data_IF_950926030103
#
_entry.id   IF_950926030103
#
_cell.length_a   1.000
_cell.length_b   1.000
_cell.length_c   1.000
_cell.angle_alpha   90.00
_cell.angle_beta   90.00
_cell.angle_gamma   90.00
#
_symmetry.space_group_name_H-M   'P 1'
#
loop_
_entity.id
_entity.type
_entity.pdbx_description
1 polymer ?
#
# COMPACT_ATOMS: atom_id res chain seq x y z
N UNK A 1 12.98 -53.98 29.80
CA UNK A 1 14.42 -53.10 29.12
C UNK A 1 13.25 -52.29 28.28
N UNK A 2 13.49 -50.97 28.34
CA UNK A 2 13.01 -49.92 27.81
C UNK A 2 13.58 -48.96 26.46
N UNK A 3 13.06 -48.68 25.51
CA UNK A 3 14.15 -48.18 25.00
C UNK A 3 12.55 -47.24 23.76
N UNK A 4 12.61 -45.76 24.59
CA UNK A 4 11.21 -44.96 23.89
C UNK A 4 11.48 -44.74 22.78
N UNK A 5 10.80 -44.57 21.81
CA UNK A 5 10.82 -44.15 20.10
C UNK A 5 11.01 -42.82 20.64
N UNK A 6 11.39 -42.57 19.47
CA UNK A 6 11.39 -40.73 18.99
C UNK A 6 10.07 -39.94 18.39
N UNK A 7 8.97 -39.95 19.36
CA UNK A 7 7.96 -39.34 18.63
C UNK A 7 7.76 -37.80 18.56
N UNK A 8 9.50 -37.29 19.40
CA UNK A 8 9.18 -35.75 19.71
C UNK A 8 9.84 -34.65 18.48
N UNK A 9 10.59 -35.31 17.57
CA UNK A 9 11.33 -34.90 16.73
C UNK A 9 10.26 -34.33 15.24
N UNK A 10 9.16 -34.98 15.02
CA UNK A 10 8.36 -34.89 13.85
C UNK A 10 7.35 -33.76 14.08
N UNK A 11 7.41 -32.67 15.37
CA UNK A 11 6.17 -32.21 15.53
C UNK A 11 6.76 -30.98 15.77
N UNK A 12 7.96 -30.58 15.65
CA UNK A 12 8.78 -29.53 15.87
C UNK A 12 9.26 -28.81 14.09
N UNK A 13 9.24 -29.74 13.24
CA UNK A 13 9.84 -29.25 12.37
C UNK A 13 7.94 -28.60 11.47
N UNK A 14 7.44 -29.05 11.59
CA UNK A 14 5.80 -28.76 11.11
C UNK A 14 5.27 -27.43 12.06
N UNK A 15 5.50 -27.17 13.12
CA UNK A 15 5.52 -25.97 13.71
C UNK A 15 6.62 -24.72 13.24
N UNK A 16 7.71 -24.95 13.05
CA UNK A 16 8.31 -24.20 12.35
C UNK A 16 7.97 -23.84 11.39
N UNK A 17 7.54 -24.79 10.64
CA UNK A 17 7.09 -24.44 8.71
C UNK A 17 5.76 -23.59 9.31
N UNK A 18 4.82 -23.95 9.71
CA UNK A 18 3.70 -23.19 10.41
C UNK A 18 3.85 -21.64 10.57
N UNK A 19 4.78 -21.41 11.20
CA UNK A 19 5.10 -20.05 11.63
C UNK A 19 5.58 -18.91 10.90
N UNK A 20 6.03 -19.98 10.24
CA UNK A 20 6.77 -18.46 8.49
C UNK A 20 6.04 -18.33 7.59
N UNK A 21 4.45 -19.13 7.40
CA UNK A 21 3.64 -19.04 6.55
C UNK A 21 2.91 -17.30 6.70
N UNK A 22 2.69 -16.79 7.45
CA UNK A 22 2.79 -15.36 8.03
C UNK A 22 4.07 -14.07 7.27
N UNK A 23 4.48 -15.19 7.29
CA UNK A 23 6.19 -14.17 6.69
C UNK A 23 6.90 -14.64 5.57
N UNK A 24 6.49 -13.80 4.53
CA UNK A 24 6.39 -14.61 3.12
C UNK A 24 8.16 -14.48 2.86
N UNK A 25 8.80 -15.23 1.74
CA UNK A 25 10.44 -15.67 2.13
C UNK A 25 10.74 -14.20 0.75
N UNK A 26 11.69 -13.31 1.48
CA UNK A 26 12.57 -12.59 0.85
C UNK A 26 13.21 -12.49 -0.26
N UNK A 27 13.09 -12.01 -1.32
CA UNK A 27 13.45 -11.93 -2.81
C UNK A 27 12.80 -13.11 -3.57
N UNK A 28 11.59 -13.98 -2.82
CA UNK A 28 10.72 -15.03 -3.82
C UNK A 28 8.91 -13.91 -3.47
N UNK A 29 8.37 -14.02 -2.54
CA UNK A 29 7.80 -13.65 -2.50
C UNK A 29 7.45 -11.74 -2.09
N UNK A 30 8.58 -11.45 -2.11
CA UNK A 30 8.33 -10.09 -2.15
C UNK A 30 9.75 -9.60 -2.17
N UNK A 31 9.89 -8.34 -3.05
CA UNK A 31 11.53 -7.83 -3.29
C UNK A 31 12.07 -7.05 -2.14
N UNK A 32 13.05 -7.05 -1.87
CA UNK A 32 13.95 -6.62 -0.81
C UNK A 32 15.34 -5.60 -1.66
N UNK A 33 14.60 -4.48 -2.33
CA UNK A 33 15.53 -3.45 -2.79
C UNK A 33 16.13 -2.53 -1.69
N UNK A 34 17.60 -2.37 -1.82
CA UNK A 34 17.82 -1.53 -0.28
C UNK A 34 17.93 -0.09 -1.63
N UNK A 35 18.09 0.10 -2.60
CA UNK A 35 18.00 1.37 -3.55
C UNK A 35 17.11 1.39 -4.37
N UNK A 36 16.55 2.62 -4.50
CA UNK A 36 15.86 3.11 -5.48
C UNK A 36 16.55 2.66 -7.03
N UNK A 37 15.97 1.07 -7.96
CA UNK A 37 16.83 1.10 -9.16
C UNK A 37 16.73 1.95 -10.42
N UNK A 38 17.08 2.15 -11.95
CA UNK A 38 16.92 2.71 -12.32
C UNK A 38 15.31 2.10 -12.93
N UNK A 39 14.59 2.30 -13.88
CA UNK A 39 13.78 1.78 -14.32
C UNK A 39 13.03 2.49 -15.60
N UNK A 40 12.37 2.15 -16.63
CA UNK A 40 11.60 2.65 -17.49
C UNK A 40 10.53 3.07 -17.71
N UNK A 41 10.48 3.78 -16.25
CA UNK A 41 9.28 4.51 -15.87
C UNK A 41 9.60 6.36 -15.88
N UNK A 42 9.11 7.00 -16.61
CA UNK A 42 8.98 8.34 -16.75
C UNK A 42 7.20 9.05 -16.19
N UNK A 43 7.58 10.03 -15.87
CA UNK A 43 6.05 10.95 -15.75
C UNK A 43 5.39 11.45 -16.59
N UNK A 44 6.07 11.83 -18.24
CA UNK A 44 6.26 12.74 -19.17
C UNK A 44 4.94 11.58 -19.81
N UNK A 45 5.45 10.52 -19.37
CA UNK A 45 4.66 9.15 -20.70
C UNK A 45 3.63 9.12 -19.78
N UNK A 46 3.01 9.95 -18.58
CA UNK A 46 1.72 9.21 -17.89
C UNK A 46 0.67 9.94 -17.99
N UNK A 47 -0.34 9.93 -18.07
CA UNK A 47 -1.76 11.08 -19.13
C UNK A 47 -1.92 12.13 -17.56
N UNK A 48 -1.83 11.23 -16.30
CA UNK A 48 -2.12 11.66 -14.96
C UNK A 48 -1.01 11.99 -14.20
N UNK A 49 -0.95 13.27 -13.29
CA UNK A 49 -0.08 13.26 -12.18
C UNK A 49 -0.42 13.10 -11.24
N UNK A 50 0.36 11.90 -10.42
CA UNK A 50 -0.14 11.34 -9.08
C UNK A 50 1.37 9.89 -8.27
N UNK A 51 0.52 8.97 -8.26
CA UNK A 51 0.88 7.58 -7.94
C UNK A 51 1.39 6.40 -8.68
N UNK A 52 2.49 6.12 -8.89
CA UNK A 52 2.42 5.47 -10.03
C UNK A 52 3.21 3.93 -9.27
N UNK A 53 2.51 2.94 -9.28
CA UNK A 53 3.41 1.33 -9.04
C UNK A 53 4.56 1.28 -10.09
N UNK A 54 5.69 1.06 -9.74
CA UNK A 54 6.61 0.52 -10.61
C UNK A 54 6.85 -1.27 -10.79
N UNK A 55 6.30 -1.65 -11.99
CA UNK A 55 6.14 -3.46 -12.40
C UNK A 55 7.36 -3.77 -12.68
N UNK A 56 8.10 -3.06 -12.83
CA UNK A 56 10.08 -3.73 -13.19
C UNK A 56 10.48 -3.99 -11.95
N UNK A 57 10.30 -3.22 -10.77
CA UNK A 57 10.44 -3.46 -9.38
C UNK A 57 9.84 -4.39 -8.69
N UNK A 58 9.09 -5.11 -9.27
CA UNK A 58 7.79 -5.87 -8.71
C UNK A 58 6.98 -4.80 -7.69
N UNK A 59 6.81 -3.32 -7.68
CA UNK A 59 5.89 -2.76 -7.04
C UNK A 59 7.06 -2.50 -5.77
N UNK A 60 8.00 -2.65 -5.51
CA UNK A 60 8.50 -1.94 -4.12
C UNK A 60 8.99 -0.75 -4.41
N UNK A 61 9.52 -0.57 -5.89
CA UNK A 61 9.65 0.88 -5.56
C UNK A 61 7.81 1.91 -6.30
N UNK A 62 8.00 2.77 -6.12
CA UNK A 62 6.87 3.98 -6.99
C UNK A 62 7.11 4.63 -6.85
N UNK A 63 6.57 6.06 -8.24
CA UNK A 63 6.96 6.95 -8.53
C UNK A 63 5.84 8.15 -8.21
N UNK A 64 6.22 9.13 -7.64
CA UNK A 64 5.16 10.18 -7.60
C UNK A 64 6.02 11.48 -8.70
N UNK A 65 4.53 11.85 -9.48
CA UNK A 65 4.51 12.93 -10.66
C UNK A 65 3.87 13.78 -9.93
N UNK A 66 4.66 15.04 -9.89
CA UNK A 66 4.03 16.00 -9.50
C UNK A 66 3.17 16.68 -10.95
N UNK A 67 2.39 17.75 -10.56
CA UNK A 67 1.78 18.55 -11.67
C UNK A 67 2.70 19.17 -12.88
N UNK A 68 4.15 19.67 -12.08
CA UNK A 68 4.90 20.30 -12.96
C UNK A 68 5.91 19.29 -14.07
N UNK A 69 5.67 17.83 -13.95
CA UNK A 69 6.07 17.18 -14.45
C UNK A 69 7.10 16.47 -13.77
N UNK A 70 7.62 16.99 -11.84
CA UNK A 70 8.92 16.60 -11.45
C UNK A 70 8.61 15.55 -11.16
N UNK A 71 9.37 14.37 -11.29
CA UNK A 71 9.92 12.82 -10.61
C UNK A 71 10.57 12.29 -9.27
N UNK A 72 9.66 12.06 -8.33
CA UNK A 72 10.41 11.47 -7.19
C UNK A 72 9.79 9.80 -7.40
N UNK A 73 11.13 9.26 -7.03
CA UNK A 73 11.28 7.76 -6.65
C UNK A 73 11.32 6.96 -5.24
N UNK A 74 10.33 6.35 -4.62
CA UNK A 74 10.19 5.77 -3.45
C UNK A 74 10.80 4.39 -3.26
N UNK A 75 10.53 3.92 -2.05
CA UNK A 75 10.54 2.33 -1.91
C UNK A 75 9.62 1.45 -0.85
N UNK A 76 8.80 1.21 -0.98
CA UNK A 76 8.19 0.13 0.42
C UNK A 76 9.00 -0.78 0.95
N UNK A 77 8.59 -0.11 2.68
CA UNK A 77 8.90 -1.39 3.04
C UNK A 77 9.19 -2.77 2.71
N UNK A 78 10.45 -4.09 3.41
CA UNK A 78 10.59 -5.00 3.08
C UNK A 78 8.90 -5.50 3.32
N UNK A 79 8.78 -6.43 2.56
CA UNK A 79 7.77 -7.01 3.02
C UNK A 79 6.08 -6.63 2.57
N UNK A 80 6.23 -5.32 2.29
CA UNK A 80 5.38 -4.42 1.79
C UNK A 80 5.51 -4.30 -0.02
N UNK A 81 4.53 -4.20 -1.20
CA UNK A 81 4.47 -3.34 -2.28
C UNK A 81 3.55 -1.94 -2.45
N UNK A 82 3.39 -1.54 -3.26
CA UNK A 82 2.96 -0.41 -3.48
C UNK A 82 1.49 -0.85 -4.09
N UNK A 83 0.52 -0.30 -3.74
CA UNK A 83 -0.49 -1.00 -4.01
C UNK A 83 -1.60 0.25 -4.71
N UNK A 84 -1.56 0.01 -6.07
CA UNK A 84 -2.10 1.38 -7.21
C UNK A 84 -3.40 1.47 -7.08
N UNK A 85 -4.54 0.59 -6.81
CA UNK A 85 -5.83 0.62 -6.48
C UNK A 85 -5.92 1.00 -5.10
N UNK A 86 -5.18 1.28 -4.27
CA UNK A 86 -5.55 2.31 -2.66
C UNK A 86 -4.21 3.22 -2.25
N UNK A 87 -3.42 3.47 -3.41
CA UNK A 87 -2.13 4.26 -3.03
C UNK A 87 -1.22 4.10 -2.51
N UNK A 88 -0.92 3.10 -1.52
CA UNK A 88 -0.71 2.74 0.35
C UNK A 88 0.66 1.66 -0.49
N UNK A 89 1.68 1.55 -0.05
CA UNK A 89 1.79 0.39 0.66
C UNK A 89 1.66 -0.56 1.17
N UNK A 90 1.29 -1.64 0.97
CA UNK A 90 0.27 -2.61 1.04
C UNK A 90 1.33 -4.31 1.55
N UNK A 91 0.69 -4.75 2.13
CA UNK A 91 1.19 -6.20 2.73
C UNK A 91 1.71 -6.86 1.01
N UNK A 92 2.74 -7.87 1.19
CA UNK A 92 2.89 -8.11 -0.40
C UNK A 92 1.63 -9.15 -1.25
N UNK A 93 1.19 -9.92 -0.26
CA UNK A 93 0.03 -10.34 -0.93
C UNK A 93 -1.01 -10.11 -0.49
N UNK A 94 -1.61 -8.83 -0.31
CA UNK A 94 -2.97 -7.78 -0.74
C UNK A 94 -2.53 -7.47 -1.95
N UNK A 95 -1.43 -7.09 -2.55
CA UNK A 95 -1.29 -6.13 -3.74
C UNK A 95 -1.23 -6.94 -4.69
N UNK A 96 -1.80 -6.89 -6.10
CA UNK A 96 -1.96 -7.42 -7.20
C UNK A 96 -0.52 -6.76 -8.38
N UNK A 97 0.61 -6.61 -8.41
CA UNK A 97 1.15 -5.52 -8.97
C UNK A 97 1.26 -5.43 -10.16
N UNK A 98 1.08 -6.42 -11.33
CA UNK A 98 0.74 -6.90 -12.40
C UNK A 98 -0.13 -6.28 -13.17
N UNK A 99 -1.58 -5.61 -12.35
CA UNK A 99 -2.61 -4.77 -12.83
C UNK A 99 -2.45 -3.45 -12.42
N UNK A 100 -1.27 -3.12 -11.74
CA UNK A 100 -0.83 -1.90 -11.89
C UNK A 100 -1.31 -0.53 -12.73
N UNK A 101 -0.76 -1.02 -13.92
CA UNK A 101 -1.16 -0.22 -15.13
C UNK A 101 -2.25 0.05 -15.55
N UNK A 102 -3.23 -0.91 -15.53
CA UNK A 102 -4.97 -0.94 -15.39
C UNK A 102 -5.12 0.05 -14.71
N UNK A 103 -4.40 0.35 -13.35
CA UNK A 103 -5.16 1.66 -12.45
C UNK A 103 -4.81 2.17 -12.59
N UNK A 104 -3.91 2.79 -13.15
CA UNK A 104 -2.84 4.35 -13.00
C UNK A 104 -4.00 5.31 -13.53
N UNK A 105 -5.01 5.30 -14.07
CA UNK A 105 -6.01 5.93 -14.17
C UNK A 105 -7.23 6.88 -13.51
N UNK A 106 -6.86 5.80 -12.09
CA UNK A 106 -7.02 6.62 -10.55
C UNK A 106 -6.53 8.00 -10.28
N UNK A 107 -5.47 8.15 -10.47
CA UNK A 107 -4.99 9.41 -10.67
C UNK A 107 -5.85 10.28 -10.97
N UNK A 108 -6.37 10.20 -12.20
CA UNK A 108 -6.94 11.27 -12.33
C UNK A 108 -8.24 11.66 -11.23
N UNK A 109 -8.28 11.32 -9.90
CA UNK A 109 -8.84 11.78 -9.44
C UNK A 109 -8.32 12.63 -8.51
N UNK A 110 -7.28 12.19 -7.82
CA UNK A 110 -6.15 13.18 -6.99
C UNK A 110 -6.39 14.70 -7.12
N UNK A 111 -6.41 15.95 -7.61
CA UNK A 111 -6.33 16.85 -7.97
C UNK A 111 -7.69 17.23 -8.18
N UNK A 112 -8.81 16.42 -8.53
CA UNK A 112 -9.88 17.38 -8.46
C UNK A 112 -10.89 18.08 -7.82
N UNK A 113 -10.65 19.04 -7.82
CA UNK A 113 -11.39 20.06 -6.84
C UNK A 113 -12.91 18.91 -6.80
N UNK A 114 -13.06 18.90 -5.81
CA UNK A 114 -14.41 18.71 -5.04
C UNK A 114 -15.34 19.78 -5.98
N UNK A 115 -16.26 19.02 -6.44
CA UNK A 115 -17.44 20.07 -6.78
C UNK A 115 -18.69 19.92 -5.64
N UNK A 116 -17.61 21.10 -4.82
CA UNK A 116 -18.88 21.30 -3.46
C UNK A 116 -19.96 21.65 -4.38
N UNK A 117 -21.51 21.26 -3.79
CA UNK A 117 -22.74 22.02 -4.37
C UNK A 117 -22.44 23.25 -3.12
N UNK A 118 -22.77 24.55 -4.03
CA UNK A 118 -22.79 25.49 -3.89
C UNK A 118 -23.91 25.72 -2.84
N UNK A 119 -23.28 25.76 -1.34
CA UNK A 119 -24.12 25.74 -0.16
C UNK A 119 -25.53 24.70 0.19
N UNK A 120 -24.97 23.54 0.59
CA UNK A 120 -25.75 23.19 1.90
C UNK A 120 -24.36 24.19 3.16
N UNK A 121 -25.43 24.87 4.38
CA UNK A 121 -24.75 25.64 5.00
C UNK A 121 -23.95 24.83 5.76
N UNK A 122 -22.81 25.12 6.14
CA UNK A 122 -22.20 23.98 7.53
C UNK A 122 -22.65 24.04 8.87
N UNK A 123 -22.86 22.67 9.32
CA UNK A 123 -24.37 23.41 10.63
C UNK A 123 -23.50 23.78 11.39
N UNK A 124 -24.11 25.32 11.54
CA UNK A 124 -23.92 26.28 12.40
C UNK A 124 -23.72 25.51 13.85
N UNK A 125 -22.54 25.84 14.24
CA UNK A 125 -22.54 25.76 16.39
C UNK A 125 -23.13 26.44 16.47
N UNK A 126 -24.51 26.30 16.89
CA UNK A 126 -24.93 27.18 17.58
C UNK A 126 -25.02 26.38 19.35
N UNK A 127 -25.33 27.63 20.36
CA UNK A 127 -25.22 27.31 22.06
C UNK A 127 -26.34 26.01 21.85
N UNK A 128 -27.43 25.96 21.20
CA UNK A 128 -28.29 24.86 22.13
C UNK A 128 -27.78 23.37 21.15
N UNK A 129 -26.85 23.46 20.40
CA UNK A 129 -25.74 22.35 19.94
C UNK A 129 -25.15 21.80 20.96
N UNK A 130 -24.22 22.90 21.21
CA UNK A 130 -23.29 23.08 21.75
C UNK A 130 -23.26 22.27 23.72
N UNK A 131 -24.79 23.07 24.26
CA UNK A 131 -25.98 22.28 24.97
C UNK A 131 -25.82 20.99 25.22
N UNK A 132 -26.61 20.71 23.79
CA UNK A 132 -27.33 19.09 23.85
C UNK A 132 -25.68 17.63 23.62
N UNK A 133 -24.42 18.52 23.09
CA UNK A 133 -23.26 17.51 23.14
C UNK A 133 -22.73 17.72 24.50
N UNK A 134 -22.97 18.59 25.51
CA UNK A 134 -21.79 18.76 26.56
C UNK A 134 -22.74 19.02 27.68
N UNK A 135 -23.83 19.35 27.61
CA UNK A 135 -24.28 19.26 28.67
C UNK A 135 -25.51 18.51 29.06
N UNK A 136 -26.02 17.67 28.04
CA UNK A 136 -26.93 16.51 28.59
C UNK A 136 -26.46 15.49 29.16
N UNK A 137 -26.57 15.64 30.65
CA UNK A 137 -26.33 14.32 31.29
C UNK A 137 -27.79 13.55 31.62
#
# INVERSE_FOLDING_TARGET
MGGPGRVSERKETDAMRMSHVGRGRPGTDFPVLGKVPYTNFYCDDQEYPGFFADVETRCQAWHYCDIDGRQATFLCPNGTQFSQAVLVCDWWFNVRCELSPKLYAINGRLYQRPTESPTRPHRLITKELLENIFAKK
#
